data_IF_384318830449
#
_entry.id   IF_384318830449
#
_cell.length_a   1.000
_cell.length_b   1.000
_cell.length_c   1.000
_cell.angle_alpha   90.00
_cell.angle_beta   90.00
_cell.angle_gamma   90.00
#
_symmetry.space_group_name_H-M   'P 1'
#
loop_
_entity.id
_entity.type
_entity.pdbx_description
1 polymer ?
#
# COMPACT_ATOMS: atom_id res chain seq x y z
N UNK A 1 5.76 19.31 -8.63
CA UNK A 1 5.50 19.11 -7.44
C UNK A 1 4.55 17.94 -7.12
N UNK A 2 5.15 16.96 -5.95
CA UNK A 2 4.10 15.82 -5.55
C UNK A 2 3.63 16.27 -4.94
N UNK A 3 2.44 16.53 -5.11
CA UNK A 3 0.87 16.60 -4.73
C UNK A 3 1.25 15.57 -2.88
N UNK A 4 1.41 15.76 -2.01
CA UNK A 4 1.25 15.05 -0.98
C UNK A 4 0.17 13.95 -0.34
N UNK A 5 0.13 13.36 -1.32
CA UNK A 5 -1.18 12.45 -1.48
C UNK A 5 -1.47 11.48 -0.17
N UNK A 6 -2.75 11.87 0.76
CA UNK A 6 -3.24 11.88 1.57
C UNK A 6 -2.57 9.94 2.29
N UNK A 7 -2.98 9.32 3.42
CA UNK A 7 -2.48 8.16 3.85
C UNK A 7 -4.25 7.30 3.11
N UNK A 8 -5.27 8.31 2.87
CA UNK A 8 -6.88 7.56 2.23
C UNK A 8 -6.84 7.35 0.77
N UNK A 9 -6.03 8.36 0.16
CA UNK A 9 -5.43 8.27 -1.28
C UNK A 9 -4.59 6.77 -1.71
N UNK A 10 -3.11 7.09 -0.90
CA UNK A 10 -2.39 5.68 -1.02
C UNK A 10 -3.12 4.25 -0.74
N UNK A 11 -3.90 4.43 0.02
CA UNK A 11 -4.39 3.12 0.02
C UNK A 11 -5.59 2.86 -1.01
N UNK A 12 -6.43 4.24 -1.96
CA UNK A 12 -7.23 3.37 -3.05
C UNK A 12 -6.60 3.56 -4.02
N UNK A 13 -5.10 3.93 -4.11
CA UNK A 13 -4.19 3.88 -5.60
C UNK A 13 -3.74 2.02 -5.70
N UNK A 14 -3.23 1.59 -4.16
CA UNK A 14 -3.35 0.83 -3.66
C UNK A 14 -4.23 -0.59 -4.28
N UNK A 15 -5.14 -0.21 -3.81
CA UNK A 15 -6.47 -1.40 -3.81
C UNK A 15 -6.70 -1.45 -5.43
N UNK A 16 -6.67 0.02 -5.89
CA UNK A 16 -6.86 0.09 -7.84
C UNK A 16 -6.01 -0.92 -8.50
N UNK A 17 -4.71 -0.65 -7.95
CA UNK A 17 -3.04 -1.13 -8.81
C UNK A 17 -3.56 -2.68 -8.38
N UNK A 18 -3.44 -3.39 -7.33
CA UNK A 18 -3.99 -4.54 -7.10
C UNK A 18 -5.30 -5.22 -8.18
N UNK A 19 -6.18 -4.15 -8.03
CA UNK A 19 -7.33 -4.63 -9.04
C UNK A 19 -6.85 -4.84 -10.31
N UNK A 20 -6.43 -3.73 -11.12
CA UNK A 20 -6.09 -4.36 -12.40
C UNK A 20 -4.30 -5.18 -12.23
N UNK A 21 -3.72 -5.59 -11.76
CA UNK A 21 -3.26 -6.92 -11.68
C UNK A 21 -3.69 -7.86 -11.33
N UNK A 22 -5.16 -8.18 -10.50
CA UNK A 22 -6.09 -9.46 -10.53
C UNK A 22 -6.01 -9.68 -11.62
N UNK A 23 -6.86 -8.32 -12.46
CA UNK A 23 -7.56 -8.86 -13.71
C UNK A 23 -6.33 -9.07 -15.02
N UNK A 24 -5.38 -8.31 -14.92
CA UNK A 24 -3.95 -8.90 -15.55
C UNK A 24 -3.74 -10.54 -15.45
N UNK A 25 -3.99 -11.16 -14.26
CA UNK A 25 -3.95 -12.15 -14.06
C UNK A 25 -4.52 -13.33 -14.57
N UNK A 26 -5.89 -12.62 -14.75
CA UNK A 26 -7.13 -13.64 -15.46
C UNK A 26 -7.04 -13.28 -16.91
N UNK A 27 -6.37 -12.65 -17.55
CA UNK A 27 -6.46 -12.05 -18.91
C UNK A 27 -5.01 -13.16 -19.14
N UNK A 28 -3.73 -13.23 -18.33
CA UNK A 28 -2.57 -13.95 -18.53
C UNK A 28 -3.06 -15.55 -18.75
N UNK A 29 -3.85 -16.01 -17.96
CA UNK A 29 -4.62 -17.19 -18.64
C UNK A 29 -5.48 -17.68 -19.38
N UNK A 30 -5.56 -16.61 -20.37
CA UNK A 30 -6.67 -17.19 -21.40
C UNK A 30 -6.35 -16.11 -22.51
N UNK A 31 -5.07 -15.38 -22.67
CA UNK A 31 -4.73 -14.85 -23.66
C UNK A 31 -3.74 -15.74 -24.74
N UNK A 32 -3.37 -16.89 -24.26
CA UNK A 32 -2.67 -17.65 -25.18
C UNK A 32 -1.24 -17.53 -25.29
N UNK A 33 -0.93 -16.36 -24.56
CA UNK A 33 0.56 -15.94 -24.52
C UNK A 33 1.35 -16.70 -24.03
N UNK A 34 2.74 -17.09 -24.23
CA UNK A 34 3.68 -18.10 -23.45
C UNK A 34 4.23 -17.77 -21.96
N UNK A 35 4.04 -19.03 -21.15
CA UNK A 35 4.36 -18.84 -20.28
C UNK A 35 2.80 -18.10 -19.32
N UNK A 36 1.81 -17.82 -19.69
CA UNK A 36 0.23 -17.69 -18.88
C UNK A 36 0.37 -17.65 -17.06
N UNK A 37 0.70 -19.12 -16.84
CA UNK A 37 0.84 -19.58 -15.33
C UNK A 37 1.71 -18.88 -14.55
N UNK A 38 2.73 -18.58 -15.40
CA UNK A 38 4.08 -17.72 -14.36
C UNK A 38 3.23 -16.36 -14.15
N UNK A 39 3.09 -16.04 -15.55
CA UNK A 39 2.43 -14.41 -15.62
C UNK A 39 1.60 -13.65 -14.53
N UNK A 40 0.56 -15.10 -14.63
CA UNK A 40 -0.49 -14.89 -13.87
C UNK A 40 -0.16 -15.42 -11.86
N UNK A 41 0.94 -15.72 -11.76
CA UNK A 41 1.27 -16.01 -10.49
C UNK A 41 2.40 -14.99 -9.98
N UNK A 42 2.95 -13.67 -10.62
CA UNK A 42 3.92 -12.86 -10.73
C UNK A 42 2.55 -11.90 -10.63
N UNK A 43 1.57 -11.32 -11.16
CA UNK A 43 0.44 -10.18 -10.87
C UNK A 43 -0.04 -10.61 -9.69
N UNK A 44 -0.52 -12.05 -9.60
CA UNK A 44 -1.01 -12.13 -8.06
C UNK A 44 0.10 -11.79 -6.84
N UNK A 45 1.20 -12.23 -7.04
CA UNK A 45 2.53 -11.69 -5.92
C UNK A 45 2.48 -10.48 -5.94
N UNK A 46 2.53 -9.41 -6.67
CA UNK A 46 2.88 -8.09 -7.56
C UNK A 46 1.05 -7.36 -6.65
N UNK A 47 0.30 -7.78 -6.35
CA UNK A 47 -0.80 -7.32 -6.15
C UNK A 47 -1.21 -7.38 -4.25
N UNK A 48 -0.64 -8.73 -4.05
CA UNK A 48 -0.23 -9.03 -2.66
C UNK A 48 0.50 -7.83 -2.13
N UNK A 49 1.80 -7.68 -2.70
CA UNK A 49 2.55 -7.38 -2.19
C UNK A 49 2.42 -5.65 -2.15
N UNK A 50 1.84 -4.91 -3.07
CA UNK A 50 1.28 -3.43 -2.66
C UNK A 50 0.35 -3.54 -1.69
N UNK A 51 -0.42 -4.53 -1.22
CA UNK A 51 -1.19 -4.45 -0.34
C UNK A 51 -0.72 -4.48 0.98
N UNK A 52 0.58 -5.57 1.46
CA UNK A 52 1.44 -5.63 2.39
C UNK A 52 2.09 -4.66 2.45
N UNK A 53 2.38 -4.00 1.48
CA UNK A 53 3.32 -2.07 1.86
C UNK A 53 2.66 -1.53 2.77
N UNK A 54 1.63 -1.09 1.61
CA UNK A 54 0.32 -0.04 1.98
C UNK A 54 -0.19 -0.24 3.56
N UNK A 55 -0.22 -2.01 3.71
CA UNK A 55 -0.97 -1.88 5.57
C UNK A 55 0.13 -1.72 6.58
N UNK A 56 2.00 -2.19 6.01
CA UNK A 56 2.75 -1.53 6.69
C UNK A 56 3.07 0.04 6.92
N UNK A 57 2.75 0.54 6.10
CA UNK A 57 3.06 1.90 5.67
C UNK A 57 1.80 2.45 7.02
N UNK A 58 0.78 1.74 6.63
CA UNK A 58 -0.26 2.58 7.41
C UNK A 58 -0.38 2.35 9.40
N UNK A 59 0.33 1.18 9.40
CA UNK A 59 0.86 0.56 10.86
C UNK A 59 1.59 1.88 11.16
N UNK A 60 3.16 2.00 10.88
CA UNK A 60 4.04 2.80 10.89
C UNK A 60 3.73 4.49 11.12
N UNK A 61 3.11 4.68 9.91
CA UNK A 61 2.49 5.98 9.91
C UNK A 61 1.59 6.44 11.48
N UNK A 62 0.72 5.60 11.73
CA UNK A 62 -0.11 5.37 12.88
C UNK A 62 1.27 5.37 14.31
N UNK A 63 1.81 4.58 14.40
CA UNK A 63 3.08 4.83 15.70
C UNK A 63 3.48 5.84 15.50
N UNK A 64 4.09 6.23 14.68
CA UNK A 64 4.24 7.82 14.29
C UNK A 64 3.82 8.70 14.62
N UNK A 65 2.47 8.91 14.32
CA UNK A 65 1.87 9.99 14.80
C UNK A 65 1.37 10.05 16.50
N UNK A 66 1.52 8.72 17.22
CA UNK A 66 1.07 8.62 17.96
C UNK A 66 2.36 9.03 19.16
N UNK A 67 3.87 8.55 18.49
CA UNK A 67 5.03 9.02 19.45
C UNK A 67 4.88 10.52 19.10
N UNK A 68 4.43 10.94 18.23
CA UNK A 68 4.98 12.59 17.57
C UNK A 68 3.56 12.91 18.63
N UNK A 69 2.55 12.97 18.97
CA UNK A 69 1.76 12.90 20.20
C UNK A 69 2.25 13.01 21.79
N UNK A 70 2.66 12.25 21.64
CA UNK A 70 3.15 11.83 23.29
C UNK A 70 4.88 12.59 23.06
N UNK A 71 5.41 12.92 22.62
CA UNK A 71 6.94 13.87 22.40
C UNK A 71 5.42 15.30 22.66
N UNK A 72 4.95 15.75 22.15
CA UNK A 72 4.35 16.93 22.10
C UNK A 72 3.30 17.33 23.81
N UNK A 73 2.87 16.20 23.75
CA UNK A 73 2.34 16.63 25.54
C UNK A 73 3.49 16.70 26.85
N UNK A 74 4.57 15.51 26.35
CA UNK A 74 5.62 15.78 27.52
C UNK A 74 6.17 17.05 27.57
N UNK A 75 6.31 17.92 26.02
CA UNK A 75 7.35 19.32 25.60
C UNK A 75 6.39 20.07 26.21
N UNK A 76 5.05 19.93 26.62
CA UNK A 76 3.90 20.98 27.12
C UNK A 76 3.88 20.90 28.57
N UNK A 77 4.11 19.44 29.47
CA UNK A 77 4.28 19.21 30.43
C UNK A 77 5.47 20.18 30.60
N UNK A 78 6.45 20.41 30.64
CA UNK A 78 7.67 20.77 30.82
C UNK A 78 7.56 22.27 31.06
N UNK A 79 7.14 22.85 30.32
CA UNK A 79 6.38 24.61 30.13
C UNK A 79 5.53 25.09 31.17
N UNK A 80 4.56 24.10 31.40
CA UNK A 80 3.20 24.63 32.22
C UNK A 80 4.05 24.72 34.13
#
# INVERSE_FOLDING_TARGET
>A
MQSETTPRERRAKAVAHANQLRALAWAALRDGAPHGAMRAATARTAARRILQHERRAAVLNRALAQALEALIEEQADLVG
#
